data_IF_944381858779
#
_entry.id   IF_944381858779
#
_cell.length_a   1.000
_cell.length_b   1.000
_cell.length_c   1.000
_cell.angle_alpha   90.00
_cell.angle_beta   90.00
_cell.angle_gamma   90.00
#
_symmetry.space_group_name_H-M   'P 1'
#
loop_
_entity.id
_entity.type
_entity.pdbx_description
1 polymer ?
#
# COMPACT_ATOMS: atom_id res chain seq x y z
N UNK A 1 25.15 10.04 -5.31
CA UNK A 1 24.71 10.25 -6.30
C UNK A 1 22.56 9.53 -5.87
N UNK A 2 22.60 8.57 -5.35
CA UNK A 2 21.60 8.26 -4.69
C UNK A 2 20.93 9.54 -3.75
N UNK A 3 21.41 10.45 -2.90
CA UNK A 3 20.71 11.38 -2.34
C UNK A 3 20.15 12.05 -3.67
N UNK A 4 20.77 12.77 -4.14
CA UNK A 4 20.33 14.16 -5.00
C UNK A 4 18.63 13.29 -5.89
N UNK A 5 19.13 11.61 -6.50
CA UNK A 5 17.93 11.27 -6.80
C UNK A 5 16.47 11.49 -5.82
N UNK A 6 16.85 10.84 -4.74
CA UNK A 6 15.66 11.31 -3.43
C UNK A 6 14.80 12.47 -3.42
N UNK A 7 16.04 13.42 -3.11
CA UNK A 7 15.59 15.06 -3.01
C UNK A 7 14.39 15.00 -4.08
N UNK A 8 14.95 14.88 -5.33
CA UNK A 8 14.25 15.28 -6.83
C UNK A 8 13.19 14.33 -6.94
N UNK A 9 13.40 13.25 -6.11
CA UNK A 9 11.46 12.67 -6.07
C UNK A 9 10.77 12.71 -5.16
N UNK A 10 11.12 13.13 -4.23
CA UNK A 10 10.34 13.72 -2.64
C UNK A 10 9.55 15.36 -3.25
N UNK A 11 10.63 16.12 -4.16
CA UNK A 11 10.04 17.36 -4.52
C UNK A 11 9.06 16.97 -5.37
N UNK A 12 9.30 15.58 -6.16
CA UNK A 12 8.30 15.58 -7.57
C UNK A 12 6.77 15.09 -6.98
N UNK A 13 6.90 14.05 -6.11
CA UNK A 13 5.71 13.08 -4.78
C UNK A 13 4.81 14.88 -4.80
N UNK A 14 5.52 15.59 -4.03
CA UNK A 14 4.61 16.61 -3.12
C UNK A 14 4.00 17.66 -4.72
N UNK A 15 4.19 17.50 -6.15
CA UNK A 15 3.67 18.55 -6.74
C UNK A 15 2.59 17.64 -7.56
N UNK A 16 2.35 16.70 -7.09
CA UNK A 16 1.21 15.96 -7.60
C UNK A 16 -0.46 16.10 -7.63
N UNK A 17 -1.17 16.41 -8.48
CA UNK A 17 -2.24 16.69 -8.35
C UNK A 17 -3.57 16.11 -7.38
N UNK A 18 -3.04 15.90 -6.63
CA UNK A 18 -4.16 15.21 -5.35
C UNK A 18 -5.56 15.19 -5.17
N UNK A 19 -6.37 16.30 -6.13
CA UNK A 19 -7.51 16.20 -6.38
C UNK A 19 -8.08 15.88 -7.57
N UNK A 20 -7.48 15.32 -8.48
CA UNK A 20 -7.99 14.46 -9.92
C UNK A 20 -6.89 12.80 -9.71
N UNK A 21 -6.80 12.11 -8.58
CA UNK A 21 -6.06 10.73 -8.11
C UNK A 21 -6.97 10.32 -7.73
N UNK A 22 -7.09 8.79 -8.41
CA UNK A 22 -7.91 8.00 -8.12
C UNK A 22 -7.77 6.99 -6.43
N UNK A 23 -8.96 6.63 -6.37
CA UNK A 23 -8.37 5.75 -4.90
C UNK A 23 -7.36 5.51 -4.50
N UNK A 24 -6.60 4.36 -5.78
CA UNK A 24 -5.17 3.33 -5.55
C UNK A 24 -4.26 4.24 -5.14
N UNK A 25 -3.78 5.24 -6.25
CA UNK A 25 -2.81 6.09 -6.07
C UNK A 25 -2.95 7.29 -5.22
N UNK A 26 -4.31 7.47 -4.74
CA UNK A 26 -4.13 8.16 -2.96
C UNK A 26 -3.84 7.28 -2.06
N UNK A 27 -4.37 6.31 -2.17
CA UNK A 27 -3.79 5.08 -1.11
C UNK A 27 -2.32 4.65 -0.66
N UNK A 28 -2.20 4.96 -1.86
CA UNK A 28 -0.05 4.46 -2.49
C UNK A 28 0.04 5.73 -1.57
N UNK A 29 -0.33 6.81 -2.16
CA UNK A 29 0.63 8.12 -1.49
C UNK A 29 0.54 8.49 0.10
N UNK A 30 -0.76 7.70 0.73
CA UNK A 30 -0.88 7.98 1.73
C UNK A 30 0.00 6.67 2.91
N UNK A 31 0.40 5.45 2.28
CA UNK A 31 1.40 4.40 2.56
C UNK A 31 2.74 5.15 2.41
N UNK A 32 3.04 5.95 1.57
CA UNK A 32 4.61 6.71 1.34
C UNK A 32 4.79 7.47 2.53
N UNK A 33 3.59 8.77 2.53
CA UNK A 33 4.16 10.16 3.26
C UNK A 33 3.92 9.48 4.86
N UNK A 34 3.26 8.08 5.56
CA UNK A 34 3.36 7.30 6.86
C UNK A 34 5.02 6.98 6.60
N UNK A 35 5.61 6.20 5.97
CA UNK A 35 7.06 5.69 6.12
C UNK A 35 8.12 7.14 6.43
N UNK A 36 7.60 8.14 5.10
CA UNK A 36 8.18 9.56 5.20
C UNK A 36 8.31 10.19 6.88
N UNK A 37 7.25 10.41 7.21
CA UNK A 37 6.78 10.87 8.73
C UNK A 37 7.33 9.82 9.82
N UNK A 38 7.17 8.41 9.37
CA UNK A 38 8.33 7.79 10.42
C UNK A 38 9.68 7.81 10.24
N UNK A 39 10.10 8.18 9.11
CA UNK A 39 11.59 8.67 9.46
C UNK A 39 11.75 9.91 9.81
N UNK A 40 11.30 10.98 9.37
CA UNK A 40 11.28 12.47 10.04
C UNK A 40 11.34 12.05 11.64
N UNK A 41 10.71 11.30 12.04
CA UNK A 41 11.00 10.84 13.44
C UNK A 41 12.46 10.09 13.87
N UNK A 42 12.85 9.84 13.21
CA UNK A 42 13.81 7.93 13.47
C UNK A 42 14.85 8.75 12.88
N UNK A 43 15.44 9.67 11.80
CA UNK A 43 16.52 10.21 11.42
C UNK A 43 16.76 11.50 11.34
N UNK A 44 17.54 12.06 12.16
CA UNK A 44 18.06 13.34 12.23
C UNK A 44 18.50 14.01 10.80
N UNK A 45 19.10 13.00 10.50
CA UNK A 45 19.32 13.76 8.71
C UNK A 45 18.61 14.17 8.13
N UNK A 46 17.01 13.94 8.51
CA UNK A 46 16.57 13.40 7.28
C UNK A 46 16.06 14.97 6.86
N UNK A 47 15.74 15.76 8.02
CA UNK A 47 15.08 17.34 7.79
C UNK A 47 16.42 18.12 7.09
N UNK A 48 17.35 17.66 7.56
CA UNK A 48 18.80 18.64 7.20
C UNK A 48 18.74 18.37 5.91
N UNK A 49 18.58 17.38 5.02
CA UNK A 49 18.95 16.28 3.68
C UNK A 49 17.98 16.94 2.66
N UNK A 50 16.75 16.90 2.98
CA UNK A 50 15.36 17.47 2.07
C UNK A 50 14.76 18.14 2.44
N UNK A 51 15.13 19.52 3.57
CA UNK A 51 14.53 20.97 3.52
C UNK A 51 13.33 20.67 4.96
N UNK A 52 12.96 21.95 5.16
CA UNK A 52 11.90 21.92 5.90
C UNK A 52 10.47 21.22 5.74
N UNK A 53 9.98 21.07 4.07
CA UNK A 53 9.23 20.10 4.04
C UNK A 53 9.32 18.99 4.27
N UNK A 54 10.32 18.31 4.39
CA UNK A 54 11.01 17.26 5.08
C UNK A 54 10.46 17.07 6.92
N UNK A 55 10.00 18.06 7.46
CA UNK A 55 9.76 17.91 9.14
C UNK A 55 8.62 17.21 9.03
N UNK A 56 8.33 16.70 10.27
CA UNK A 56 7.16 16.29 11.00
C UNK A 56 5.56 17.01 10.65
N UNK A 57 5.54 17.98 11.25
CA UNK A 57 4.60 18.57 10.45
C UNK A 57 4.22 19.06 9.16
N UNK A 58 5.04 19.30 8.48
CA UNK A 58 4.93 19.57 7.12
C UNK A 58 4.62 18.29 6.34
N UNK A 59 4.97 16.99 6.44
CA UNK A 59 4.27 15.50 6.20
C UNK A 59 3.16 15.18 6.37
N UNK A 60 3.00 15.93 7.95
CA UNK A 60 1.69 15.23 8.44
C UNK A 60 0.46 16.35 8.19
N UNK A 61 1.20 17.26 7.64
CA UNK A 61 -0.12 18.49 6.78
C UNK A 61 -0.74 17.84 5.25
N UNK A 62 0.58 17.52 4.88
CA UNK A 62 0.03 16.76 3.78
C UNK A 62 -0.68 15.13 3.35
N UNK A 63 -0.16 14.34 4.71
CA UNK A 63 -0.40 13.06 4.90
C UNK A 63 -2.07 13.11 4.76
N UNK A 64 -2.65 14.21 5.71
CA UNK A 64 -3.70 14.42 6.27
C UNK A 64 -4.48 15.02 4.81
N UNK A 65 -4.07 15.54 3.81
CA UNK A 65 -4.91 16.37 2.65
C UNK A 65 -5.32 14.71 1.85
N UNK A 66 -3.97 14.16 1.67
CA UNK A 66 -4.12 12.56 0.95
C UNK A 66 -5.23 12.05 1.33
N UNK A 67 -5.00 11.68 2.87
CA UNK A 67 -6.25 10.67 3.87
C UNK A 67 -7.65 11.64 3.51
N UNK A 68 -7.82 12.94 3.48
CA UNK A 68 -9.44 13.56 3.14
C UNK A 68 -9.47 12.94 1.79
N UNK A 69 -8.74 13.05 0.90
CA UNK A 69 -9.11 12.83 -0.86
C UNK A 69 -9.17 10.87 -0.86
N UNK A 70 -8.91 10.38 0.01
CA UNK A 70 -8.70 9.06 -0.08
C UNK A 70 -9.98 8.61 0.52
N UNK A 71 -10.24 9.10 1.84
CA UNK A 71 -11.36 9.09 2.37
C UNK A 71 -12.64 9.32 1.38
N UNK A 72 -13.13 10.37 0.88
CA UNK A 72 -13.32 10.99 -0.40
C UNK A 72 -13.79 9.92 -1.28
N UNK A 73 -12.66 9.04 -1.79
CA UNK A 73 -12.83 8.27 -2.88
C UNK A 73 -13.15 6.35 -2.36
N UNK A 74 -13.31 6.56 -1.21
CA UNK A 74 -13.64 5.19 -0.82
C UNK A 74 -15.33 4.97 -0.87
N UNK A 75 -16.01 6.30 -0.80
CA UNK A 75 -17.46 5.84 -1.54
C UNK A 75 -18.22 5.71 -3.38
N UNK A 76 -17.18 5.93 -3.66
CA UNK A 76 -16.91 5.36 -4.84
C UNK A 76 -16.60 4.16 -5.57
N UNK A 77 -17.84 3.16 -6.77
CA UNK A 77 -17.50 2.44 -7.28
C UNK A 77 -16.28 1.69 -7.58
N UNK A 78 -15.77 0.70 -6.71
CA UNK A 78 -14.33 0.48 -6.78
C UNK A 78 -14.67 -1.13 -6.89
N UNK A 79 -13.82 -2.10 -7.74
CA UNK A 79 -14.01 -3.62 -7.72
C UNK A 79 -13.37 -3.87 -6.22
N UNK A 80 -14.47 -5.01 -5.89
CA UNK A 80 -14.06 -5.38 -4.00
C UNK A 80 -12.25 -5.79 -3.67
N UNK A 81 -11.30 -5.93 -4.67
CA UNK A 81 -9.91 -6.21 -4.18
C UNK A 81 -9.43 -4.73 -4.38
N UNK A 82 -9.90 -3.82 -5.53
CA UNK A 82 -9.43 -2.22 -5.02
C UNK A 82 -9.88 -1.54 -3.63
N UNK A 83 -11.34 -2.06 -3.48
CA UNK A 83 -12.02 -1.10 -2.43
C UNK A 83 -11.29 -2.37 -1.19
N UNK A 84 -11.26 -3.41 -0.66
CA UNK A 84 -10.52 -3.63 0.41
C UNK A 84 -9.11 -3.31 0.43
N UNK A 85 -8.31 -3.06 -0.43
CA UNK A 85 -7.07 -2.41 -0.50
C UNK A 85 -6.65 -0.97 0.04
N UNK A 86 -7.58 -0.06 -0.79
CA UNK A 86 -7.82 1.10 -0.21
C UNK A 86 -8.22 1.49 0.94
N UNK A 87 -8.84 0.39 1.86
CA UNK A 87 -9.41 0.62 2.97
C UNK A 87 -8.34 0.35 4.00
N UNK A 88 -7.44 -1.13 3.69
CA UNK A 88 -6.30 -1.58 4.52
C UNK A 88 -5.53 0.16 4.48
N UNK A 89 -4.86 0.48 3.45
CA UNK A 89 -3.85 1.31 3.42
C UNK A 89 -4.48 2.89 3.74
N UNK A 90 -5.64 2.97 3.84
CA UNK A 90 -6.33 4.03 5.34
C UNK A 90 -5.96 3.86 6.15
N UNK A 91 -6.27 2.62 6.56
CA UNK A 91 -6.19 2.13 8.04
C UNK A 91 -4.54 2.10 8.39
N UNK A 92 -3.72 2.02 7.73
CA UNK A 92 -2.51 1.55 8.01
C UNK A 92 -1.99 2.79 8.34
N UNK A 93 -2.55 4.47 7.35
CA UNK A 93 -2.23 5.22 7.18
C UNK A 93 -2.76 5.78 8.89
N UNK A 94 -3.47 5.34 9.18
CA UNK A 94 -4.62 6.23 10.54
C UNK A 94 -3.71 5.04 12.00
N UNK A 95 -3.02 4.26 11.99
CA UNK A 95 -1.78 3.66 12.79
C UNK A 95 -1.11 4.76 13.38
N UNK A 96 -0.55 5.27 12.24
CA UNK A 96 0.79 6.46 13.11
C UNK A 96 0.25 7.69 12.92
N UNK A 97 -0.74 8.40 12.53
CA UNK A 97 -1.66 9.28 12.27
C UNK A 97 -2.94 9.61 12.73
N UNK A 98 -3.24 9.12 13.83
CA UNK A 98 -4.94 9.07 14.36
C UNK A 98 -5.62 10.23 13.75
N UNK A 99 -6.81 9.83 12.98
CA UNK A 99 -8.18 10.97 12.70
C UNK A 99 -9.24 10.52 13.02
N UNK A 100 -9.81 11.02 13.90
CA UNK A 100 -11.35 10.40 14.49
C UNK A 100 -12.62 10.10 13.56
N UNK A 101 -12.20 11.22 12.37
CA UNK A 101 -13.20 11.03 11.32
C UNK A 101 -12.75 10.36 10.43
N UNK A 102 -11.58 10.26 9.81
CA UNK A 102 -11.14 9.01 8.72
C UNK A 102 -11.17 7.47 9.56
N UNK A 103 -11.02 7.49 10.75
CA UNK A 103 -11.38 6.22 11.26
C UNK A 103 -13.03 5.98 11.73
N UNK A 104 -13.85 6.73 11.42
CA UNK A 104 -14.93 6.69 11.03
C UNK A 104 -15.26 6.34 9.99
N UNK A 105 -14.78 6.58 9.08
CA UNK A 105 -14.88 6.32 7.85
C UNK A 105 -14.51 4.76 7.36
N UNK A 106 -13.23 5.21 7.72
CA UNK A 106 -12.66 3.25 7.49
C UNK A 106 -13.59 2.25 8.03
N UNK A 107 -14.10 3.12 9.50
CA UNK A 107 -14.76 1.95 10.09
C UNK A 107 -16.22 1.32 8.80
N UNK A 108 -17.04 2.24 8.48
CA UNK A 108 -17.82 2.76 7.84
C UNK A 108 -18.03 1.89 6.93
N UNK A 109 -16.68 2.04 6.15
CA UNK A 109 -16.18 1.10 4.50
C UNK A 109 -15.89 -0.56 5.16
N UNK A 110 -15.31 -0.80 5.94
CA UNK A 110 -15.22 -1.60 6.34
C UNK A 110 -16.32 -2.63 6.58
N UNK A 111 -17.55 -1.72 7.07
CA UNK A 111 -18.86 -2.59 7.71
C UNK A 111 -19.36 -2.95 6.46
N UNK A 112 -19.90 -1.93 5.78
CA UNK A 112 -19.87 -2.03 4.21
C UNK A 112 -19.68 -3.31 3.71
N UNK A 113 -18.61 -3.23 3.14
CA UNK A 113 -17.32 -4.47 2.13
C UNK A 113 -18.01 -5.82 2.70
N UNK A 114 -17.87 -5.52 4.56
CA UNK A 114 -18.38 -7.13 4.97
C UNK A 114 -20.05 -7.05 4.76
N UNK A 115 -20.92 -6.26 4.93
CA UNK A 115 -22.40 -6.78 5.00
C UNK A 115 -22.30 -6.95 3.27
N UNK A 116 -22.16 -6.28 2.35
CA UNK A 116 -21.89 -6.65 1.01
C UNK A 116 -21.48 -7.65 0.51
N UNK A 117 -20.67 -8.49 1.21
CA UNK A 117 -19.63 -9.82 0.90
C UNK A 117 -21.02 -10.84 1.23
N UNK A 118 -21.63 -10.40 2.72
CA UNK A 118 -22.35 -11.19 3.29
C UNK A 118 -24.04 -11.69 2.09
N UNK A 119 -24.15 -10.40 1.65
CA UNK A 119 -25.61 -10.57 0.74
C UNK A 119 -25.46 -11.44 -0.43
N UNK A 120 -24.00 -10.90 -1.30
CA UNK A 120 -23.59 -12.12 -2.35
C UNK A 120 -23.48 -13.15 -1.37
N UNK A 121 -22.76 -14.02 -0.83
CA UNK A 121 -22.81 -15.22 -0.14
C UNK A 121 -24.56 -16.05 -0.24
N UNK A 122 -25.53 -14.78 0.34
CA UNK A 122 -27.18 -15.19 0.22
C UNK A 122 -27.70 -15.55 -0.91
N UNK A 123 -27.28 -14.88 -1.63
CA UNK A 123 -27.98 -14.57 -3.22
C UNK A 123 -27.25 -15.81 -4.60
N UNK A 124 -26.41 -16.29 -4.10
CA UNK A 124 -25.87 -17.33 -5.17
C UNK A 124 -25.64 -18.87 -4.41
N UNK A 125 -27.20 -19.43 -4.95
CA UNK A 125 -26.94 -21.00 -4.48
C UNK A 125 -26.63 -21.70 -6.60
N UNK A 126 -26.25 -20.56 -6.83
CA UNK A 126 -26.27 -20.77 -8.87
C UNK A 126 -25.15 -19.86 -9.39
N UNK A 127 -24.01 -20.55 -8.96
CA UNK A 127 -22.73 -19.87 -9.90
C UNK A 127 -21.37 -20.14 -9.25
N UNK A 128 -20.93 -21.26 -9.04
CA UNK A 128 -19.69 -21.71 -8.03
C UNK A 128 -18.13 -21.80 -8.63
N UNK A 129 -17.91 -20.86 -9.65
CA UNK A 129 -16.50 -21.36 -9.90
C UNK A 129 -15.91 -19.96 -9.81
N UNK A 130 -16.34 -18.42 -10.08
CA UNK A 130 -15.64 -17.51 -10.09
C UNK A 130 -15.71 -17.12 -8.95
N UNK A 131 -16.47 -17.07 -7.88
CA UNK A 131 -16.82 -16.73 -7.20
C UNK A 131 -15.46 -17.00 -5.77
N UNK A 132 -15.46 -18.45 -5.81
CA UNK A 132 -14.24 -18.91 -5.24
C UNK A 132 -12.92 -18.44 -5.64
N UNK A 133 -12.44 -18.18 -6.65
CA UNK A 133 -11.62 -17.42 -7.27
C UNK A 133 -11.01 -16.13 -6.56
N UNK A 134 -12.51 -15.61 -6.54
CA UNK A 134 -12.34 -13.81 -5.93
C UNK A 134 -12.34 -14.36 -4.68
N UNK A 135 -12.98 -14.86 -4.12
CA UNK A 135 -12.84 -15.28 -2.87
C UNK A 135 -11.60 -15.65 -1.94
N UNK A 136 -10.76 -16.39 -2.97
CA UNK A 136 -9.19 -16.42 -2.83
C UNK A 136 -8.34 -15.40 -2.83
N UNK A 137 -8.62 -14.06 -4.04
CA UNK A 137 -7.97 -13.39 -4.06
C UNK A 137 -8.16 -12.18 -3.10
N UNK A 138 -8.83 -12.25 -2.18
CA UNK A 138 -9.36 -11.27 -0.88
C UNK A 138 -9.01 -11.52 0.32
N UNK A 139 -8.26 -12.83 0.15
CA UNK A 139 -8.06 -13.50 2.22
C UNK A 139 -7.32 -12.91 2.99
N UNK A 140 -6.08 -12.59 2.38
CA UNK A 140 -5.06 -11.40 2.70
C UNK A 140 -5.56 -10.21 3.07
N UNK A 141 -6.31 -9.38 2.53
CA UNK A 141 -6.80 -7.94 2.58
C UNK A 141 -7.83 -8.02 3.82
N UNK A 142 -9.03 -9.15 3.19
CA UNK A 142 -9.48 -9.38 4.53
C UNK A 142 -9.34 -9.75 5.80
N UNK A 143 -8.19 -10.63 5.77
CA UNK A 143 -7.64 -11.10 7.40
C UNK A 143 -6.75 -9.61 8.14
N UNK A 144 -6.38 -8.38 6.94
CA UNK A 144 -5.58 -7.36 7.81
C UNK A 144 -6.61 -6.05 8.47
N UNK A 145 -7.86 -6.45 7.21
CA UNK A 145 -9.05 -5.45 7.92
C UNK A 145 -9.68 -5.84 9.31
N UNK A 146 -9.62 -7.30 9.94
CA UNK A 146 -10.17 -8.23 10.51
C UNK A 146 -9.14 -7.97 11.77
N UNK A 147 -7.95 -8.13 11.30
CA UNK A 147 -6.53 -7.13 12.24
C UNK A 147 -6.75 -5.64 13.04
N UNK A 148 -7.25 -4.68 12.11
CA UNK A 148 -7.11 -3.22 12.34
C UNK A 148 -8.31 -3.47 12.95
N UNK A 149 -9.11 -4.27 12.64
CA UNK A 149 -10.48 -3.86 13.53
C UNK A 149 -10.85 -4.55 14.90
N UNK A 150 -9.68 -5.18 15.02
CA UNK A 150 -9.53 -6.03 16.36
C UNK A 150 -8.49 -5.08 17.26
N UNK A 151 -6.79 -4.20 16.41
CA UNK A 151 -6.07 -3.51 16.79
C UNK A 151 -7.17 -2.03 17.58
N UNK A 152 -7.60 -1.30 16.67
CA UNK A 152 -8.32 -0.14 16.90
C UNK A 152 -9.75 -0.41 17.70
N UNK A 153 -10.21 -1.37 18.39
CA UNK A 153 -11.69 -1.66 18.73
C UNK A 153 -11.62 -2.85 19.74
N UNK A 154 -11.00 -3.49 20.07
CA UNK A 154 -10.55 -4.53 20.41
C UNK A 154 -11.47 -5.38 20.71
N UNK A 155 -12.07 -5.61 19.30
CA UNK A 155 -13.39 -6.82 19.06
C UNK A 155 -13.12 -8.09 19.13
N UNK A 156 -13.05 -9.08 19.97
CA UNK A 156 -13.12 -10.35 20.24
C UNK A 156 -13.25 -11.32 18.90
N UNK A 157 -14.20 -10.55 18.23
CA UNK A 157 -14.97 -11.43 17.51
C UNK A 157 -13.77 -11.28 15.74
N UNK A 158 -13.24 -10.31 16.02
CA UNK A 158 -12.37 -9.80 14.88
C UNK A 158 -10.75 -10.54 15.19
N UNK A 159 -10.87 -10.48 16.31
CA UNK A 159 -9.57 -11.45 16.34
C UNK A 159 -9.68 -13.18 16.41
N UNK A 160 -11.04 -13.81 16.57
CA UNK A 160 -11.25 -15.00 16.19
C UNK A 160 -11.27 -15.40 15.39
N UNK A 161 -11.84 -14.77 14.14
CA UNK A 161 -11.72 -14.51 12.73
C UNK A 161 -10.42 -15.00 12.44
N UNK A 162 -9.54 -13.56 12.88
CA UNK A 162 -8.40 -13.25 11.90
C UNK A 162 -7.75 -14.73 11.87
N UNK A 163 -7.23 -14.64 13.57
CA UNK A 163 -7.00 -16.03 14.15
C UNK A 163 -7.39 -17.53 12.64
N UNK A 164 -8.79 -17.53 12.90
CA UNK A 164 -8.90 -19.02 12.33
C UNK A 164 -8.58 -18.62 10.82
N UNK A 165 -8.04 -18.04 10.24
CA UNK A 165 -7.87 -17.64 9.09
C UNK A 165 -6.57 -17.83 8.46
N UNK A 166 -5.39 -17.27 9.74
CA UNK A 166 -4.21 -18.25 9.89
C UNK A 166 -3.88 -19.08 10.21
N UNK A 167 -4.76 -19.96 11.05
CA UNK A 167 -4.12 -21.09 11.92
C UNK A 167 -4.98 -21.92 10.44
N UNK A 168 -5.86 -21.64 9.61
CA UNK A 168 -5.93 -22.50 8.70
C UNK A 168 -4.74 -22.31 7.62
N UNK A 169 -4.27 -21.39 7.36
CA UNK A 169 -3.30 -21.06 6.29
C UNK A 169 -1.69 -21.71 7.01
N UNK A 170 -1.55 -21.71 7.90
CA UNK A 170 -0.90 -22.58 8.50
C UNK A 170 -0.75 -24.14 8.52
N UNK A 171 -1.94 -24.43 8.64
CA UNK A 171 -1.83 -26.21 8.35
C UNK A 171 -2.19 -26.30 6.62
N UNK A 172 -1.95 -25.74 5.98
CA UNK A 172 -2.04 -25.30 4.53
C UNK A 172 -0.34 -25.52 4.37
N UNK A 173 0.30 -25.21 5.09
CA UNK A 173 2.29 -25.22 4.87
C UNK A 173 2.91 -26.43 4.47
N UNK A 174 3.17 -26.93 3.96
CA UNK A 174 3.63 -27.99 3.48
C UNK A 174 5.26 -28.68 4.70
N UNK A 175 5.90 -30.03 4.42
CA UNK A 175 7.03 -29.99 5.29
C UNK A 175 7.80 -29.04 5.60
N UNK A 176 8.29 -28.58 4.20
CA UNK A 176 9.23 -27.24 3.66
C UNK A 176 8.81 -26.26 4.45
N UNK A 177 7.39 -26.02 5.01
CA UNK A 177 6.98 -24.72 5.55
C UNK A 177 6.59 -23.59 4.34
N UNK A 178 6.16 -24.28 3.14
CA UNK A 178 5.70 -23.22 1.79
C UNK A 178 4.48 -23.49 1.20
N UNK A 179 3.28 -22.65 0.92
CA UNK A 179 2.54 -22.75 0.58
C UNK A 179 2.54 -23.99 -1.13
N UNK A 180 2.20 -25.13 -1.53
CA UNK A 180 2.46 -25.47 -2.92
C UNK A 180 1.45 -25.11 -3.97
N UNK A 181 0.17 -24.70 -3.62
CA UNK A 181 -0.70 -24.53 -4.76
C UNK A 181 -0.76 -22.45 -4.29
N UNK A 182 -0.18 -21.77 -4.42
CA UNK A 182 -0.20 -20.41 -4.22
C UNK A 182 1.53 -20.22 -5.08
N UNK A 183 0.93 -19.18 -5.65
CA UNK A 183 1.77 -17.97 -6.52
C UNK A 183 2.56 -17.51 -5.01
N UNK A 184 3.78 -16.88 -5.83
CA UNK A 184 4.56 -16.10 -5.25
C UNK A 184 4.06 -14.81 -4.46
N UNK A 185 3.10 -14.19 -5.20
CA UNK A 185 2.36 -12.90 -4.82
C UNK A 185 1.23 -13.08 -4.19
N UNK A 186 0.83 -13.94 -3.73
CA UNK A 186 -0.56 -14.25 -3.35
C UNK A 186 0.24 -15.06 -2.03
N UNK A 187 0.83 -15.74 -1.40
CA UNK A 187 1.73 -16.37 -0.65
C UNK A 187 2.38 -15.14 0.13
N UNK A 188 3.08 -14.55 -0.41
CA UNK A 188 3.63 -13.18 0.10
C UNK A 188 2.31 -11.71 0.71
N UNK A 189 0.90 -12.02 -0.34
CA UNK A 189 0.01 -11.62 0.72
C UNK A 189 -0.26 -12.19 2.20
N UNK A 190 -0.36 -13.03 1.96
CA UNK A 190 -1.11 -14.29 3.32
C UNK A 190 0.78 -14.28 4.28
N UNK A 191 1.95 -13.44 4.00
CA UNK A 191 3.06 -13.43 4.82
C UNK A 191 2.63 -12.81 5.35
N UNK A 192 2.22 -11.41 4.70
CA UNK A 192 2.32 -9.82 5.22
C UNK A 192 1.16 -9.76 6.42
N UNK A 193 -0.12 -10.70 5.74
CA UNK A 193 -1.47 -10.44 7.11
C UNK A 193 -1.10 -11.46 7.85
N UNK A 194 -0.09 -12.16 8.05
CA UNK A 194 0.65 -13.38 9.31
C UNK A 194 1.35 -12.32 10.10
N UNK A 195 2.44 -11.55 9.18
CA UNK A 195 3.33 -10.50 10.03
C UNK A 195 2.39 -9.64 10.44
N UNK A 196 1.50 -8.75 9.87
CA UNK A 196 0.82 -8.29 11.14
C UNK A 196 -0.37 -8.72 12.45
N UNK A 197 -0.53 -9.89 11.66
CA UNK A 197 -1.13 -10.52 12.84
C UNK A 197 -0.17 -11.23 14.23
N UNK A 198 0.62 -10.95 13.95
CA UNK A 198 1.42 -11.51 14.68
C UNK A 198 1.89 -10.40 15.67
N UNK A 199 2.43 -9.03 15.19
CA UNK A 199 2.80 -8.17 15.55
C UNK A 199 1.20 -7.27 16.71
N UNK A 200 0.24 -7.37 16.20
CA UNK A 200 -0.81 -7.33 17.25
C UNK A 200 -1.52 -7.80 18.08
N UNK A 201 -1.81 -9.14 17.74
CA UNK A 201 -2.23 -10.12 18.64
C UNK A 201 -1.42 -10.97 19.63
N UNK A 202 -0.43 -12.09 18.93
CA UNK A 202 0.51 -13.24 19.13
C UNK A 202 1.52 -13.23 18.39
N UNK A 203 3.03 -12.75 18.93
CA UNK A 203 3.98 -12.89 18.58
C UNK A 203 4.60 -13.97 18.42
N UNK A 204 4.70 -14.69 19.26
CA UNK A 204 5.41 -16.10 19.41
C UNK A 204 5.02 -17.41 18.81
N UNK A 205 3.40 -17.01 18.88
CA UNK A 205 2.56 -18.50 18.27
C UNK A 205 3.18 -18.70 16.77
N UNK A 206 3.70 -17.64 16.07
CA UNK A 206 3.67 -17.69 14.70
C UNK A 206 4.52 -17.31 14.40
N UNK A 207 5.56 -16.85 15.01
CA UNK A 207 7.32 -16.48 14.55
C UNK A 207 8.14 -17.75 13.77
N UNK A 208 7.89 -19.10 14.17
CA UNK A 208 8.86 -19.89 13.51
C UNK A 208 8.31 -20.08 12.19
N UNK A 209 7.07 -20.13 11.68
CA UNK A 209 6.28 -20.22 10.46
C UNK A 209 6.64 -18.64 9.49
N UNK A 210 6.33 -17.94 9.97
CA UNK A 210 6.63 -16.09 9.44
C UNK A 210 8.45 -16.32 9.34
N UNK A 211 9.30 -16.10 10.15
CA UNK A 211 10.83 -16.49 9.66
C UNK A 211 11.13 -17.12 8.89
N UNK A 212 10.44 -18.66 8.78
CA UNK A 212 10.71 -19.48 7.42
C UNK A 212 10.17 -19.20 6.77
N UNK A 213 9.15 -18.69 5.86
CA UNK A 213 8.55 -18.27 5.21
C UNK A 213 9.21 -16.62 4.34
N UNK A 214 9.44 -15.44 5.77
CA UNK A 214 10.38 -14.70 5.24
C UNK A 214 11.50 -14.85 4.72
N UNK A 215 12.44 -15.82 5.36
CA UNK A 215 13.83 -15.96 4.30
C UNK A 215 13.06 -17.28 3.05
N UNK A 216 12.32 -17.39 2.77
CA UNK A 216 12.32 -18.09 1.67
C UNK A 216 11.87 -16.94 0.67
N UNK A 217 10.80 -15.83 0.64
CA UNK A 217 10.97 -14.86 0.13
C UNK A 217 11.87 -13.69 0.12
N UNK A 218 12.85 -13.62 0.77
CA UNK A 218 13.75 -12.78 0.55
C UNK A 218 14.99 -12.92 -0.90
N UNK A 219 14.35 -14.36 -1.40
CA UNK A 219 15.16 -14.17 -2.76
C UNK A 219 14.04 -14.40 -3.76
N UNK A 220 13.13 -13.73 -3.60
CA UNK A 220 12.59 -13.38 -4.52
C UNK A 220 12.84 -12.61 -6.05
N UNK A 221 12.57 -12.55 -7.37
CA UNK A 221 13.04 -11.89 -8.34
C UNK A 221 12.51 -10.58 -8.71
N UNK A 222 11.07 -11.45 -8.84
CA UNK A 222 10.25 -9.96 -9.62
C UNK A 222 10.09 -9.09 -8.64
N UNK A 223 10.41 -7.44 -9.28
CA UNK A 223 10.51 -6.73 -8.42
C UNK A 223 9.19 -6.18 -7.59
N UNK A 224 7.80 -6.47 -7.95
CA UNK A 224 6.77 -6.39 -7.18
C UNK A 224 6.84 -7.28 -5.99
N UNK A 225 7.29 -8.34 -6.07
CA UNK A 225 7.42 -9.60 -5.01
C UNK A 225 8.48 -8.74 -3.94
N UNK A 226 9.67 -8.49 -4.56
CA UNK A 226 10.61 -7.93 -3.99
C UNK A 226 10.78 -6.85 -3.08
N UNK A 227 10.01 -5.95 -3.59
CA UNK A 227 8.94 -4.97 -2.94
C UNK A 227 8.10 -5.12 -1.58
N UNK A 228 6.93 -5.87 -2.00
CA UNK A 228 6.25 -6.43 -0.54
C UNK A 228 7.17 -7.12 0.03
N UNK A 229 8.43 -8.10 -0.06
CA UNK A 229 9.03 -8.76 0.77
C UNK A 229 9.96 -7.52 1.83
N UNK A 230 10.33 -6.60 1.28
CA UNK A 230 10.55 -5.48 1.87
C UNK A 230 9.93 -4.82 3.44
N UNK A 231 8.13 -4.35 2.80
CA UNK A 231 7.38 -4.54 3.61
C UNK A 231 7.01 -5.73 4.80
N UNK A 232 6.95 -6.40 4.59
CA UNK A 232 6.89 -7.89 5.65
C UNK A 232 8.43 -7.90 6.36
N UNK A 233 9.56 -7.93 5.79
CA UNK A 233 10.74 -7.76 7.15
C UNK A 233 10.70 -6.50 7.65
N UNK A 234 10.44 -5.31 7.19
CA UNK A 234 9.70 -4.03 8.30
C UNK A 234 9.10 -4.20 9.02
N UNK A 235 8.00 -4.93 8.81
CA UNK A 235 6.54 -5.37 9.78
C UNK A 235 7.32 -6.02 11.11
N UNK A 236 8.27 -7.46 10.46
CA UNK A 236 8.81 -8.36 11.39
C UNK A 236 9.81 -7.78 12.26
N UNK A 237 10.39 -6.83 12.02
CA UNK A 237 11.37 -6.22 12.55
C UNK A 237 12.60 -7.14 12.39
N UNK A 238 12.60 -7.77 11.07
CA UNK A 238 13.74 -8.20 10.58
C UNK A 238 14.85 -7.77 9.51
N UNK A 239 15.15 -6.44 10.01
CA UNK A 239 15.69 -5.46 8.99
C UNK A 239 17.16 -5.64 8.98
N UNK A 240 17.82 -5.71 10.00
CA UNK A 240 18.88 -6.25 10.34
C UNK A 240 19.58 -7.38 9.43
N UNK A 241 18.86 -8.08 9.59
CA UNK A 241 19.11 -9.71 8.95
C UNK A 241 19.06 -9.27 7.20
N UNK A 242 18.59 -8.20 6.86
CA UNK A 242 18.33 -8.26 5.19
C UNK A 242 19.04 -7.07 4.80
N UNK A 243 19.56 -6.52 5.52
CA UNK A 243 20.34 -5.01 5.52
C UNK A 243 20.65 -4.88 3.63
N UNK A 244 21.29 -5.81 2.95
CA UNK A 244 21.77 -6.35 1.85
C UNK A 244 20.91 -6.02 1.11
N UNK A 245 19.90 -7.45 0.92
CA UNK A 245 18.80 -7.36 0.34
C UNK A 245 17.95 -6.01 0.40
N UNK A 246 17.52 -5.71 1.40
CA UNK A 246 16.93 -4.33 1.39
C UNK A 246 17.71 -3.29 0.17
N UNK A 247 18.79 -2.90 0.26
CA UNK A 247 19.69 -2.29 -0.03
C UNK A 247 19.84 -2.07 -1.72
N UNK A 248 19.81 -3.63 -1.95
CA UNK A 248 20.08 -3.63 -3.71
C UNK A 248 18.64 -3.61 -3.96
N UNK A 249 17.36 -4.10 -3.45
CA UNK A 249 16.19 -4.01 -4.45
C UNK A 249 15.73 -2.46 -4.32
N UNK A 250 16.16 -1.37 -3.27
CA UNK A 250 16.21 -0.16 -3.63
C UNK A 250 17.08 0.53 -5.25
N UNK A 251 18.14 0.11 -4.85
CA UNK A 251 18.88 0.77 -5.96
C UNK A 251 18.35 -0.27 -7.39
N UNK A 252 18.03 -1.02 -7.43
CA UNK A 252 17.38 -1.94 -8.63
C UNK A 252 15.96 -1.29 -9.19
N UNK A 253 15.17 -1.08 -8.15
CA UNK A 253 13.67 -0.39 -8.25
C UNK A 253 13.96 1.58 -8.56
N UNK A 254 15.01 2.24 -8.23
CA UNK A 254 15.61 3.15 -8.16
C UNK A 254 15.71 4.02 -10.01
N UNK A 255 16.66 3.19 -10.27
CA UNK A 255 17.09 2.96 -11.76
C UNK A 255 16.18 2.81 -13.17
N UNK A 256 15.36 1.97 -12.57
CA UNK A 256 14.19 1.44 -13.49
C UNK A 256 13.14 3.09 -13.83
N UNK A 257 13.13 3.69 -12.64
CA UNK A 257 11.94 4.58 -12.89
C UNK A 257 12.47 6.06 -12.78
N UNK A 258 14.08 6.27 -13.14
CA UNK A 258 14.37 7.15 -13.71
C UNK A 258 15.20 7.41 -15.41
N UNK A 259 15.01 5.96 -15.83
CA UNK A 259 15.72 5.95 -17.31
C UNK A 259 14.58 5.78 -18.04
N UNK A 260 12.72 5.59 -18.07
CA UNK A 260 11.80 5.40 -19.17
C UNK A 260 11.73 6.85 -19.21
N UNK A 261 11.03 7.02 -20.60
CA UNK A 261 11.28 8.19 -21.35
C UNK A 261 9.83 9.30 -20.81
N UNK A 262 9.21 8.77 -19.31
CA UNK A 262 7.67 9.58 -19.17
C UNK A 262 7.70 10.97 -18.93
N UNK A 263 8.89 11.48 -19.09
CA UNK A 263 9.05 13.21 -19.08
C UNK A 263 8.18 14.00 -20.35
N UNK A 264 7.84 13.25 -21.35
CA UNK A 264 7.32 13.96 -22.61
C UNK A 264 5.49 14.05 -22.27
N UNK A 265 4.85 13.45 -21.18
CA UNK A 265 3.71 13.56 -21.54
C UNK A 265 3.05 14.92 -20.16
N UNK A 266 4.46 14.85 -19.29
CA UNK A 266 4.14 16.11 -17.91
C UNK A 266 3.60 17.64 -18.98
N UNK A 267 4.37 17.70 -20.00
CA UNK A 267 4.51 19.42 -20.31
C UNK A 267 3.18 19.44 -20.90
N UNK A 268 2.59 18.55 -21.18
CA UNK A 268 1.07 19.13 -21.08
C UNK A 268 0.16 19.05 -20.16
N UNK A 269 0.24 18.63 -18.95
CA UNK A 269 -0.64 18.81 -17.37
C UNK A 269 -0.36 20.21 -16.61
N UNK A 270 0.71 20.65 -17.27
CA UNK A 270 1.02 22.08 -16.40
C UNK A 270 0.76 23.12 -17.59
N UNK A 271 -0.69 23.70 -17.36
CA UNK A 271 -1.19 24.44 -18.32
C UNK A 271 -0.13 25.73 -18.40
N UNK A 272 1.09 25.90 -18.81
CA UNK A 272 1.76 27.11 -20.07
C UNK A 272 1.32 26.67 -21.02
N UNK A 273 0.04 26.92 -22.10
CA UNK A 273 -0.32 27.03 -23.06
C UNK A 273 0.29 28.35 -23.82
N UNK A 274 1.25 28.32 -23.97
CA UNK A 274 1.30 30.12 -25.05
C UNK A 274 0.25 29.76 -25.85
N UNK A 275 -0.45 30.83 -25.58
CA UNK A 275 -1.34 31.05 -26.49
C UNK A 275 -1.97 30.04 -28.49
N UNK A 276 -3.22 29.51 -28.00
CA UNK A 276 -3.63 29.06 -29.32
C UNK A 276 -5.47 29.09 -29.11
N UNK A 277 -6.25 30.12 -29.39
CA UNK A 277 -7.78 29.76 -29.96
C UNK A 277 -8.16 28.48 -30.20
N UNK A 278 -9.02 27.80 -29.05
CA UNK A 278 -9.68 26.89 -29.93
C UNK A 278 -11.69 26.67 -29.33
N UNK A 279 -12.69 27.42 -30.11
CA UNK A 279 -13.95 27.17 -30.03
C UNK A 279 -14.32 25.81 -29.92
N UNK A 280 -14.94 24.94 -29.22
CA UNK A 280 -15.96 24.01 -29.59
C UNK A 280 -16.21 22.68 -28.84
N UNK A 281 -17.51 22.55 -28.10
CA UNK A 281 -18.11 21.05 -27.47
C UNK A 281 -17.62 20.60 -26.56
N UNK A 282 -18.69 21.01 -26.06
CA UNK A 282 -18.67 20.27 -24.06
C UNK A 282 -19.19 18.88 -24.14
N UNK A 283 -19.11 18.24 -24.95
CA UNK A 283 -20.07 16.90 -25.29
C UNK A 283 -18.53 15.79 -25.10
N UNK A 284 -17.11 16.64 -25.93
CA UNK A 284 -16.40 15.72 -25.15
C UNK A 284 -15.38 15.29 -24.51
N UNK A 285 -15.72 16.28 -23.28
CA UNK A 285 -15.42 16.68 -22.14
C UNK A 285 -15.20 15.47 -21.20
N UNK A 286 -16.60 15.14 -21.23
CA UNK A 286 -17.34 13.69 -20.26
C UNK A 286 -16.99 12.84 -20.46
N UNK A 287 -16.67 12.36 -22.03
CA UNK A 287 -16.02 11.14 -22.62
C UNK A 287 -14.92 10.95 -22.36
N UNK A 288 -14.02 12.34 -22.24
CA UNK A 288 -12.44 12.14 -21.88
C UNK A 288 -12.09 12.26 -19.97
N UNK A 289 -12.74 12.59 -19.24
CA UNK A 289 -13.11 12.40 -18.16
C UNK A 289 -13.60 11.18 -17.89
N UNK A 290 -14.03 10.52 -18.35
CA UNK A 290 -14.62 9.10 -18.24
C UNK A 290 -13.31 8.00 -18.74
N UNK A 291 -12.57 8.36 -19.71
CA UNK A 291 -11.97 7.53 -20.00
C UNK A 291 -10.13 7.42 -19.38
N UNK A 292 -10.41 8.83 -18.42
CA UNK A 292 -9.07 9.03 -17.98
C UNK A 292 -9.17 8.10 -16.69
N UNK A 293 -10.49 7.78 -15.99
CA UNK A 293 -10.75 6.95 -14.92
C UNK A 293 -10.33 5.50 -14.78
N UNK A 294 -9.95 5.12 -16.15
CA UNK A 294 -9.40 3.49 -16.50
C UNK A 294 -8.89 3.30 -16.82
N UNK A 295 -8.17 4.29 -17.95
CA UNK A 295 -7.04 4.10 -18.95
C UNK A 295 -5.63 4.59 -17.69
N UNK A 296 -5.36 2.90 -17.04
CA UNK A 296 -3.84 2.68 -16.46
C UNK A 296 -3.06 3.66 -15.71
N UNK A 297 -3.32 3.06 -14.48
CA UNK A 297 -2.11 3.45 -13.28
C UNK A 297 -1.00 3.19 -13.91
N UNK A 298 -0.16 4.41 -15.07
CA UNK A 298 1.35 4.18 -15.09
C UNK A 298 1.75 4.22 -13.71
N UNK A 299 1.30 4.11 -12.77
CA UNK A 299 1.62 4.51 -11.55
C UNK A 299 2.24 3.48 -10.60
N UNK A 300 2.36 1.95 -11.43
CA UNK A 300 3.47 1.35 -10.69
C UNK A 300 4.94 2.69 -10.36
N UNK A 301 5.21 3.31 -11.17
CA UNK A 301 6.44 3.83 -10.74
C UNK A 301 6.65 4.98 -9.68
N UNK A 302 5.04 5.10 -9.40
CA UNK A 302 4.95 6.03 -8.03
C UNK A 302 4.55 5.21 -6.87
N UNK A 303 4.20 4.31 -7.75
CA UNK A 303 4.30 2.93 -5.86
C UNK A 303 6.02 2.31 -5.88
N UNK A 304 6.79 2.07 -6.69
CA UNK A 304 8.40 2.46 -6.82
C UNK A 304 8.18 3.14 -6.12
N UNK A 305 7.95 4.43 -6.63
CA UNK A 305 8.78 5.65 -5.44
C UNK A 305 8.26 5.36 -4.09
N UNK A 306 7.29 5.34 -3.80
CA UNK A 306 7.08 5.26 -2.31
C UNK A 306 7.81 3.98 -1.75
N UNK A 307 7.89 3.11 -2.30
CA UNK A 307 9.05 1.78 -2.11
C UNK A 307 10.56 2.08 -2.15
N UNK A 308 11.01 3.22 -2.93
CA UNK A 308 12.17 3.60 -2.46
C UNK A 308 12.74 4.44 -1.31
N UNK A 309 11.43 4.80 -0.97
CA UNK A 309 11.62 5.62 0.47
C UNK A 309 11.51 5.02 1.58
N UNK A 310 10.91 4.06 1.49
CA UNK A 310 11.43 2.82 2.85
C UNK A 310 12.61 2.37 2.69
N UNK A 311 13.46 2.45 1.91
CA UNK A 311 15.00 1.89 1.55
C UNK A 311 15.94 2.35 1.62
N UNK A 312 15.94 3.83 1.20
CA UNK A 312 17.05 4.80 1.33
C UNK A 312 17.07 5.46 2.89
N UNK A 313 16.09 5.53 3.72
CA UNK A 313 15.83 5.57 4.82
C UNK A 313 16.02 5.07 6.49
N UNK A 314 15.65 3.64 5.88
CA UNK A 314 16.24 2.58 6.83
C UNK A 314 17.69 2.19 6.89
N UNK A 315 18.64 2.80 5.28
CA UNK A 315 19.93 2.20 4.90
C UNK A 315 20.97 3.45 5.33
N UNK A 316 20.30 5.36 5.78
CA UNK A 316 21.63 5.83 5.69
C UNK A 316 21.09 6.00 7.51
N UNK A 317 21.24 5.10 8.60
CA UNK A 317 21.47 4.55 9.47
C UNK A 317 22.68 3.95 9.67
N UNK A 318 23.48 4.38 8.81
CA UNK A 318 25.20 4.49 9.01
C UNK A 318 25.16 5.95 9.33
N UNK A 319 26.16 6.08 10.68
CA UNK A 319 27.23 7.16 10.53
C UNK A 319 28.36 6.93 10.33
#
# INVERSE_FOLDING_TARGET
MLKTKYIELFKKVRMLPLDTACAPFLAYLCFGYRQLLLLSYTDPGFTSDFGEEAQPLSLTGIMLQVLDKLAENLNQELVPREWARNIVYLLEALTFQYGGKHMLVARNAMQDFFCTRKGEQQEQEQEQQEQEQQQQQLEGDICKMLCYQYYFRSDSQALKQARGMIDGWVQELSADGLWKDLTPARSLERLEAMALFADTADHEVYKKQTDTLIHHFSRTEDLENKVRFLLIAVQAGMFSTYKERIKEITEEALELNLTEGDFVNMRHIVGIEDDLVYEGNAEALQTEQSAWKTNKCNEAHLLQAVRFHMLGMYWLGEK
#
